data_IF_267613594531
#
_entry.id   IF_267613594531
#
_cell.length_a   1.000
_cell.length_b   1.000
_cell.length_c   1.000
_cell.angle_alpha   90.00
_cell.angle_beta   90.00
_cell.angle_gamma   90.00
#
_symmetry.space_group_name_H-M   'P 1'
#
loop_
_entity.id
_entity.type
_entity.pdbx_description
1 polymer ?
#
# COMPACT_ATOMS: atom_id res chain seq x y z
N UNK A 1 27.72 -16.48 18.59
CA UNK A 1 26.37 -15.19 18.69
C UNK A 1 25.32 -15.99 18.75
N UNK A 2 24.38 -14.89 20.15
CA UNK A 2 23.06 -15.93 19.97
C UNK A 2 22.15 -15.66 19.03
N UNK A 3 21.58 -16.55 18.53
CA UNK A 3 20.43 -16.77 17.58
C UNK A 3 19.74 -15.73 17.31
N UNK A 4 19.10 -14.84 18.20
CA UNK A 4 18.43 -13.29 17.92
C UNK A 4 19.62 -12.73 17.24
N UNK A 5 20.90 -12.40 17.59
CA UNK A 5 21.40 -11.41 16.78
C UNK A 5 21.61 -12.39 15.34
N UNK A 6 22.06 -13.21 15.10
CA UNK A 6 22.12 -13.48 13.61
C UNK A 6 20.84 -13.49 13.02
N UNK A 7 19.62 -13.49 13.78
CA UNK A 7 18.46 -13.18 13.22
C UNK A 7 18.45 -11.46 12.64
N UNK A 8 18.84 -10.73 13.97
CA UNK A 8 18.63 -9.18 13.35
C UNK A 8 19.73 -8.37 12.36
N UNK A 9 21.17 -9.60 11.87
CA UNK A 9 22.16 -9.24 11.15
C UNK A 9 21.29 -9.64 9.82
N UNK A 10 20.56 -10.96 9.71
CA UNK A 10 19.98 -11.58 8.58
C UNK A 10 18.59 -10.09 8.03
N UNK A 11 17.81 -9.90 9.45
CA UNK A 11 16.74 -8.58 8.42
C UNK A 11 17.92 -7.75 8.26
N UNK A 12 18.78 -7.19 8.84
CA UNK A 12 19.16 -6.30 8.50
C UNK A 12 19.68 -6.31 6.94
N UNK A 13 20.40 -7.31 6.69
CA UNK A 13 21.05 -7.57 5.70
C UNK A 13 20.11 -7.68 4.44
N UNK A 14 18.41 -8.09 4.72
CA UNK A 14 18.08 -8.30 3.65
C UNK A 14 16.91 -6.95 3.04
N UNK A 15 16.70 -5.85 4.36
CA UNK A 15 16.73 -4.66 4.19
C UNK A 15 17.16 -3.94 3.10
N UNK A 16 18.75 -4.16 3.19
CA UNK A 16 19.81 -3.51 2.70
C UNK A 16 19.66 -4.40 0.62
N UNK A 17 19.55 -5.78 0.67
CA UNK A 17 19.41 -6.22 -0.41
C UNK A 17 18.23 -5.35 -1.19
N UNK A 18 17.02 -5.52 -0.52
CA UNK A 18 15.69 -5.11 -1.18
C UNK A 18 16.13 -4.00 -1.14
N UNK A 19 16.78 -2.97 -0.94
CA UNK A 19 17.05 -1.67 -1.40
C UNK A 19 17.97 -1.58 -2.66
N UNK A 20 18.59 -2.38 -2.70
CA UNK A 20 20.15 -2.31 -3.76
C UNK A 20 19.28 -3.40 -4.40
N UNK A 21 18.74 -3.86 -4.91
CA UNK A 21 17.86 -4.87 -6.02
C UNK A 21 17.15 -4.78 -6.40
N UNK A 22 16.40 -4.69 -7.40
CA UNK A 22 15.16 -5.12 -7.81
C UNK A 22 14.28 -6.39 -7.33
N UNK A 23 14.61 -6.78 -6.22
CA UNK A 23 13.55 -8.21 -5.94
C UNK A 23 12.67 -7.80 -4.84
N UNK A 24 11.33 -8.53 -4.65
CA UNK A 24 10.53 -8.58 -4.03
C UNK A 24 10.99 -8.82 -2.39
N UNK A 25 11.16 -7.72 -1.72
CA UNK A 25 11.04 -8.19 -0.53
C UNK A 25 10.75 -9.32 0.22
N UNK A 26 9.41 -9.38 0.00
CA UNK A 26 8.63 -10.28 0.29
C UNK A 26 8.86 -11.80 0.78
N UNK A 27 10.08 -12.13 -1.17
CA UNK A 27 10.50 -13.40 -1.19
C UNK A 27 11.69 -13.51 0.03
N UNK A 28 12.37 -12.41 -0.57
CA UNK A 28 13.66 -12.53 0.41
C UNK A 28 13.39 -12.48 1.72
N UNK A 29 12.18 -11.96 2.49
CA UNK A 29 11.52 -12.15 3.86
C UNK A 29 11.53 -13.42 3.93
N UNK A 30 10.70 -14.19 2.99
CA UNK A 30 10.08 -15.70 2.90
C UNK A 30 11.35 -16.89 3.54
N UNK A 31 12.35 -16.52 2.07
CA UNK A 31 13.53 -17.55 2.32
C UNK A 31 14.36 -17.67 3.52
N UNK A 32 14.56 -15.78 3.71
CA UNK A 32 15.36 -15.97 5.20
C UNK A 32 14.59 -16.39 6.35
N UNK A 33 13.34 -16.22 6.58
CA UNK A 33 12.65 -16.76 7.61
C UNK A 33 12.81 -18.44 7.70
N UNK A 34 13.08 -19.04 6.26
CA UNK A 34 12.99 -20.66 6.31
C UNK A 34 14.75 -20.74 6.84
N UNK A 35 15.66 -19.94 6.35
CA UNK A 35 17.41 -20.22 6.29
C UNK A 35 17.62 -20.16 7.53
N UNK A 36 17.07 -18.90 8.37
CA UNK A 36 17.52 -18.84 9.61
C UNK A 36 16.70 -20.03 10.66
N UNK A 37 15.52 -20.02 10.19
CA UNK A 37 14.39 -20.79 11.43
C UNK A 37 15.16 -22.01 10.86
N UNK A 38 15.58 -22.98 10.05
CA UNK A 38 15.60 -24.23 9.85
C UNK A 38 17.00 -24.34 10.31
N UNK A 39 18.43 -23.81 9.78
CA UNK A 39 19.60 -24.05 9.83
C UNK A 39 20.29 -22.86 11.13
N UNK A 40 19.55 -22.42 11.57
CA UNK A 40 20.53 -21.44 12.66
C UNK A 40 19.51 -21.89 14.37
N UNK A 41 17.95 -21.71 14.50
CA UNK A 41 16.98 -21.86 15.23
C UNK A 41 16.59 -23.53 15.31
N UNK A 42 17.09 -24.63 14.77
CA UNK A 42 16.28 -26.04 14.20
C UNK A 42 15.22 -26.19 14.18
N UNK A 43 14.33 -25.40 13.91
CA UNK A 43 12.47 -25.40 13.63
C UNK A 43 11.61 -26.16 12.80
N UNK A 44 11.22 -26.82 12.95
CA UNK A 44 10.38 -27.38 11.90
C UNK A 44 9.60 -26.79 11.08
N UNK A 45 9.78 -26.77 9.85
CA UNK A 45 8.68 -26.14 8.59
C UNK A 45 7.58 -25.68 9.30
N UNK A 46 6.40 -26.59 9.65
CA UNK A 46 5.52 -25.98 10.70
C UNK A 46 5.42 -24.76 11.56
N UNK A 47 6.40 -24.73 12.26
CA UNK A 47 6.49 -23.80 13.44
C UNK A 47 7.03 -22.00 12.66
N UNK A 48 7.77 -22.50 11.46
CA UNK A 48 7.91 -21.22 10.67
C UNK A 48 6.84 -20.54 10.16
N UNK A 49 6.02 -21.70 9.27
CA UNK A 49 5.02 -21.45 8.69
C UNK A 49 4.03 -20.97 9.75
N UNK A 50 3.84 -21.26 10.79
CA UNK A 50 2.74 -20.73 12.02
C UNK A 50 3.18 -19.15 12.36
N UNK A 51 4.00 -18.45 11.79
CA UNK A 51 4.91 -17.12 11.56
C UNK A 51 4.20 -16.71 10.25
N UNK A 52 3.86 -17.02 9.24
CA UNK A 52 3.50 -16.68 8.36
C UNK A 52 2.02 -15.53 8.14
N UNK A 53 1.93 -14.58 8.05
CA UNK A 53 0.19 -14.00 8.01
C UNK A 53 -0.43 -14.56 7.19
N UNK A 54 -0.85 -15.79 7.42
CA UNK A 54 -1.75 -15.82 6.12
C UNK A 54 -3.63 -15.71 5.75
N UNK A 55 -3.74 -14.67 6.33
CA UNK A 55 -5.19 -14.06 7.09
C UNK A 55 -5.21 -13.23 6.34
N UNK A 56 -3.52 -11.94 6.51
CA UNK A 56 -3.26 -10.67 6.09
C UNK A 56 -2.90 -11.01 4.49
N UNK A 57 -2.24 -12.29 4.10
CA UNK A 57 -1.97 -12.08 2.65
C UNK A 57 -3.09 -12.23 2.00
N UNK A 58 -3.94 -13.01 2.45
CA UNK A 58 -5.34 -13.57 1.23
C UNK A 58 -6.34 -11.93 1.52
N UNK A 59 -6.97 -11.34 2.53
CA UNK A 59 -6.89 -9.98 2.90
C UNK A 59 -6.43 -9.36 1.49
N UNK A 60 -4.84 -8.71 1.65
CA UNK A 60 -3.92 -8.23 0.49
C UNK A 60 -4.51 -8.59 -0.93
N UNK A 61 -4.38 -9.86 -1.39
CA UNK A 61 -4.56 -10.40 -2.66
C UNK A 61 -5.72 -10.06 -2.83
N UNK A 62 -7.12 -10.55 -1.85
CA UNK A 62 -8.39 -10.42 -2.46
C UNK A 62 -8.77 -8.96 -2.55
N UNK A 63 -8.68 -7.85 -1.95
CA UNK A 63 -8.71 -6.59 -1.88
C UNK A 63 -7.82 -5.82 -3.11
N UNK A 64 -6.71 -6.21 -3.11
CA UNK A 64 -5.49 -5.76 -4.84
C UNK A 64 -6.31 -6.86 -6.29
N UNK A 65 -7.14 -7.89 -6.14
CA UNK A 65 -7.89 -8.21 -7.02
C UNK A 65 -8.77 -7.56 -7.34
N UNK A 66 -9.77 -7.27 -5.93
CA UNK A 66 -11.06 -6.23 -6.06
C UNK A 66 -10.96 -5.28 -7.01
N UNK A 67 -9.63 -4.45 -6.77
CA UNK A 67 -9.47 -3.21 -6.98
C UNK A 67 -8.26 -3.26 -9.04
N UNK A 68 -8.08 -3.99 -8.90
CA UNK A 68 -7.79 -4.76 -10.56
C UNK A 68 -8.86 -4.52 -11.15
N UNK A 69 -10.05 -5.36 -10.74
CA UNK A 69 -10.85 -5.99 -11.51
C UNK A 69 -12.03 -4.45 -11.91
N UNK A 70 -11.65 -4.08 -10.44
CA UNK A 70 -12.62 -2.52 -10.74
C UNK A 70 -11.93 -1.28 -11.54
N UNK A 71 -10.49 -1.57 -11.89
CA UNK A 71 -10.12 -0.33 -12.50
C UNK A 71 -9.79 -0.86 -14.28
N UNK A 72 -9.81 -2.47 -14.35
CA UNK A 72 -9.99 -3.20 -15.69
C UNK A 72 -11.21 -2.60 -16.04
N UNK A 73 -11.98 -2.82 -15.57
CA UNK A 73 -13.36 -2.71 -15.81
C UNK A 73 -14.21 -0.67 -15.94
N UNK A 74 -12.90 -0.08 -15.66
CA UNK A 74 -13.25 1.40 -15.70
C UNK A 74 -14.24 2.01 -14.39
N UNK A 75 -14.90 0.76 -14.16
CA UNK A 75 -15.62 1.26 -12.78
C UNK A 75 -14.85 2.84 -11.71
N UNK A 76 -13.18 2.84 -11.66
CA UNK A 76 -12.61 3.63 -11.05
C UNK A 76 -12.49 4.82 -12.00
N UNK A 77 -12.25 5.14 -12.97
CA UNK A 77 -11.91 6.07 -14.14
C UNK A 77 -13.58 6.63 -14.28
N UNK A 78 -14.77 6.02 -14.02
CA UNK A 78 -15.94 6.53 -14.18
C UNK A 78 -16.08 7.61 -12.65
N UNK A 79 -16.39 6.77 -11.53
CA UNK A 79 -16.20 7.37 -10.24
C UNK A 79 -15.68 8.52 -10.25
N UNK A 80 -14.02 8.34 -10.56
CA UNK A 80 -13.28 10.06 -10.59
C UNK A 80 -14.06 10.76 -11.28
N UNK A 81 -14.24 10.48 -12.80
CA UNK A 81 -15.42 11.46 -13.95
C UNK A 81 -16.53 12.25 -12.84
N UNK A 82 -17.01 11.57 -12.58
CA UNK A 82 -18.26 11.59 -11.63
C UNK A 82 -18.39 12.83 -10.28
N UNK A 83 -16.97 12.33 -9.43
CA UNK A 83 -16.61 12.74 -8.43
C UNK A 83 -16.04 14.38 -8.88
N UNK A 84 -15.38 14.93 -9.98
CA UNK A 84 -14.88 16.26 -10.60
C UNK A 84 -16.22 16.39 -11.06
N UNK A 85 -17.01 16.17 -12.28
CA UNK A 85 -18.16 16.71 -12.24
C UNK A 85 -18.63 17.35 -11.17
N UNK A 86 -19.04 16.63 -10.27
CA UNK A 86 -19.58 17.55 -8.84
C UNK A 86 -18.92 18.48 -8.38
N UNK A 87 -17.54 18.90 -8.98
CA UNK A 87 -16.95 20.47 -8.24
C UNK A 87 -17.39 21.45 -8.85
N UNK A 88 -18.47 21.34 -10.22
CA UNK A 88 -18.40 22.71 -11.16
C UNK A 88 -18.06 23.65 -10.91
N UNK A 89 -16.68 23.97 -11.32
CA UNK A 89 -15.89 24.85 -11.90
C UNK A 89 -14.90 25.62 -10.56
N UNK A 90 -15.15 25.10 -9.59
CA UNK A 90 -14.54 25.58 -8.38
C UNK A 90 -12.58 25.24 -8.48
N UNK A 91 -12.15 25.79 -9.39
CA UNK A 91 -10.29 25.46 -9.61
C UNK A 91 -9.96 25.45 -8.26
N UNK A 92 -9.77 25.94 -7.15
CA UNK A 92 -9.62 26.43 -6.05
C UNK A 92 -10.18 24.29 -5.13
N UNK A 93 -11.10 24.00 -5.50
CA UNK A 93 -11.56 22.63 -4.65
C UNK A 93 -10.74 21.62 -5.33
N UNK A 94 -9.96 21.93 -6.53
CA UNK A 94 -9.58 20.48 -7.53
C UNK A 94 -8.39 19.67 -6.77
N UNK A 95 -7.55 20.06 -5.80
CA UNK A 95 -6.40 19.60 -5.18
C UNK A 95 -7.04 18.92 -4.54
N UNK A 96 -7.83 19.29 -3.29
CA UNK A 96 -8.67 19.05 -2.27
C UNK A 96 -9.52 18.06 -2.53
N UNK A 97 -10.16 18.10 -3.83
CA UNK A 97 -11.10 16.72 -4.37
C UNK A 97 -10.61 15.13 -4.70
N UNK A 98 -8.83 15.48 -5.04
CA UNK A 98 -8.21 15.19 -6.21
C UNK A 98 -7.76 14.38 -4.22
N UNK A 99 -6.96 14.81 -3.39
CA UNK A 99 -7.05 13.82 -1.96
C UNK A 99 -7.69 13.71 -1.93
N UNK A 100 -8.98 13.92 -1.52
CA UNK A 100 -10.48 13.21 -0.84
C UNK A 100 -10.67 11.88 -1.36
N UNK A 101 -11.12 11.78 -3.11
CA UNK A 101 -10.95 10.68 -3.51
C UNK A 101 -9.43 9.48 -3.65
N UNK A 102 -8.09 9.98 -3.62
CA UNK A 102 -7.24 9.08 -3.14
C UNK A 102 -7.44 8.30 -1.97
N UNK A 103 -7.52 9.45 -0.87
CA UNK A 103 -7.87 9.25 0.19
C UNK A 103 -9.21 7.90 0.19
N UNK A 104 -10.44 8.40 -0.34
CA UNK A 104 -11.29 6.96 -0.27
C UNK A 104 -11.00 6.10 -0.60
N UNK A 105 -9.88 6.07 -1.98
CA UNK A 105 -10.09 4.87 -2.59
C UNK A 105 -8.91 3.54 -1.48
N UNK A 106 -8.14 4.46 -0.77
CA UNK A 106 -7.12 3.98 -0.19
C UNK A 106 -7.58 3.40 0.91
N UNK A 107 -8.54 4.03 1.45
CA UNK A 107 -9.52 4.01 2.70
C UNK A 107 -10.19 2.60 2.74
N UNK A 108 -10.47 2.22 1.09
CA UNK A 108 -11.56 1.09 1.26
C UNK A 108 -10.66 -0.12 0.72
N UNK A 109 -9.60 0.26 0.56
CA UNK A 109 -8.37 -1.01 0.79
C UNK A 109 -7.54 -1.05 -0.79
N UNK A 110 -7.79 0.30 -1.59
CA UNK A 110 -6.59 0.32 -2.59
C UNK A 110 -5.10 0.47 -2.25
N UNK A 111 -4.20 -0.37 -2.77
CA UNK A 111 -2.41 -0.14 -2.35
C UNK A 111 -2.46 1.43 -2.47
N UNK A 112 -1.54 1.99 -1.67
CA UNK A 112 -1.45 3.49 -2.42
C UNK A 112 -0.49 3.44 -3.32
N UNK A 113 0.33 2.71 -3.66
CA UNK A 113 1.30 3.01 -5.20
C UNK A 113 -0.35 2.62 -6.33
N UNK A 114 -1.10 1.86 -6.06
CA UNK A 114 -1.62 2.02 -7.07
C UNK A 114 -3.08 2.54 -7.39
N UNK A 115 -3.58 3.30 -6.42
CA UNK A 115 -4.58 4.60 -5.75
C UNK A 115 -3.74 5.68 -6.62
N UNK A 116 -2.43 5.83 -6.87
CA UNK A 116 -1.54 6.88 -7.00
C UNK A 116 -1.42 7.11 -8.72
N UNK A 117 -1.25 5.76 -8.98
CA UNK A 117 -1.00 5.14 -10.77
C UNK A 117 -2.06 5.66 -11.32
N UNK A 118 -3.07 5.49 -10.48
CA UNK A 118 -4.71 5.70 -11.40
C UNK A 118 -5.02 7.23 -11.63
N UNK A 119 -5.22 7.91 -10.19
CA UNK A 119 -5.46 9.45 -9.93
C UNK A 119 -4.29 10.30 -10.65
N UNK A 120 -3.15 10.26 -10.43
CA UNK A 120 -1.93 11.14 -11.03
C UNK A 120 -2.29 11.40 -12.25
N UNK A 121 -2.55 10.61 -13.21
CA UNK A 121 -2.28 11.00 -14.80
C UNK A 121 -3.80 11.71 -14.79
N UNK A 122 -4.85 11.79 -14.42
CA UNK A 122 -5.64 12.74 -14.12
C UNK A 122 -5.78 14.04 -13.38
N UNK A 123 -5.02 13.96 -11.96
CA UNK A 123 -4.68 15.25 -11.55
C UNK A 123 -3.68 16.00 -12.21
N UNK A 124 -2.68 15.67 -12.46
CA UNK A 124 -2.15 16.56 -13.63
C UNK A 124 -2.53 17.16 -14.58
N UNK A 125 -3.34 16.22 -15.53
CA UNK A 125 -4.50 16.75 -16.85
C UNK A 125 -5.38 17.83 -16.20
N UNK A 126 -5.61 18.11 -14.96
CA UNK A 126 -6.84 19.38 -14.27
C UNK A 126 -5.23 19.84 -14.01
N UNK A 127 -4.54 19.95 -13.68
CA UNK A 127 -3.42 21.12 -13.36
C UNK A 127 -2.79 21.54 -14.44
N UNK A 128 -2.71 20.74 -15.56
CA UNK A 128 -2.24 21.42 -16.82
C UNK A 128 -3.45 22.43 -17.60
N UNK A 129 -4.86 21.93 -17.78
CA UNK A 129 -5.80 22.24 -17.86
C UNK A 129 -6.28 23.82 -17.29
N UNK A 130 -6.20 23.84 -15.61
CA UNK A 130 -6.14 25.08 -15.26
C UNK A 130 -5.32 25.37 -14.34
N UNK A 131 -4.19 25.67 -14.83
CA UNK A 131 -3.15 26.44 -14.93
C UNK A 131 -2.20 26.32 -13.06
N UNK A 132 -2.99 24.92 -12.35
CA UNK A 132 -2.78 24.87 -11.16
C UNK A 132 -1.19 24.39 -10.97
N UNK A 133 -0.07 24.54 -10.03
CA UNK A 133 1.02 23.90 -9.83
C UNK A 133 1.16 22.31 -10.11
N UNK A 134 1.53 21.90 -10.84
CA UNK A 134 1.48 20.11 -11.16
C UNK A 134 2.36 19.72 -9.88
N UNK A 135 3.08 20.09 -9.11
CA UNK A 135 3.79 19.28 -7.86
C UNK A 135 2.95 19.46 -6.81
N UNK A 136 2.43 20.56 -6.86
CA UNK A 136 1.40 20.58 -5.37
C UNK A 136 -0.26 19.55 -5.69
N UNK A 137 -0.21 19.37 -7.30
CA UNK A 137 -1.60 18.55 -7.09
C UNK A 137 -1.27 16.97 -6.86
N UNK A 138 0.44 16.67 -7.62
CA UNK A 138 0.59 15.14 -7.20
C UNK A 138 0.99 15.30 -6.01
N UNK A 139 1.23 16.42 -4.73
CA UNK A 139 1.55 15.85 -3.87
C UNK A 139 0.17 15.76 -3.00
N UNK A 140 -1.32 16.36 -3.35
CA UNK A 140 -2.21 16.32 -2.94
C UNK A 140 -2.78 14.98 -3.21
N UNK A 141 -2.79 14.19 -4.34
CA UNK A 141 -2.84 13.30 -4.67
C UNK A 141 -2.02 12.07 -3.52
N UNK A 142 -1.10 12.01 -3.91
CA UNK A 142 0.20 11.43 -2.65
C UNK A 142 -0.57 11.41 -1.12
N UNK A 143 -0.63 12.88 -0.46
CA UNK A 143 -0.67 13.02 0.64
C UNK A 143 -2.22 11.89 0.98
N UNK A 144 -3.29 12.31 -0.28
CA UNK A 144 -4.59 11.53 -0.41
C UNK A 144 -4.17 9.92 0.32
N UNK A 145 -3.53 9.56 -0.80
CA UNK A 145 -2.97 8.08 -0.29
C UNK A 145 -2.70 7.35 0.91
N UNK A 146 -1.68 8.17 1.18
CA UNK A 146 -1.36 8.20 3.00
C UNK A 146 -1.94 8.76 3.49
N UNK A 147 -3.16 9.67 3.87
CA UNK A 147 -4.42 9.89 4.37
C UNK A 147 -5.15 8.91 4.80
N UNK A 148 -5.88 8.22 3.49
CA UNK A 148 -6.61 6.92 3.45
C UNK A 148 -5.97 5.74 3.99
N UNK A 149 -4.81 5.55 3.48
CA UNK A 149 -3.95 4.38 3.87
C UNK A 149 -4.32 3.21 5.19
N UNK A 150 -4.52 3.97 6.49
CA UNK A 150 -4.66 3.61 7.96
C UNK A 150 -6.27 3.56 8.24
N UNK A 151 -7.35 3.68 7.25
CA UNK A 151 -8.27 3.26 7.89
C UNK A 151 -9.13 1.80 8.15
N UNK A 152 -9.86 1.27 9.20
CA UNK A 152 -10.18 -0.02 9.61
C UNK A 152 -9.90 -1.12 8.41
N UNK A 153 -10.67 -0.70 7.69
CA UNK A 153 -11.10 -1.76 6.75
C UNK A 153 -10.14 -1.62 5.35
N UNK A 154 -8.90 -0.80 5.71
CA UNK A 154 -7.76 -0.61 4.62
C UNK A 154 -6.44 -1.68 5.11
N UNK A 155 -5.68 -1.98 4.06
CA UNK A 155 -4.74 -3.16 4.11
C UNK A 155 -3.85 -2.42 5.23
N UNK A 156 -3.33 -0.95 5.77
CA UNK A 156 -2.71 -1.28 6.66
C UNK A 156 -3.15 -0.90 8.15
N UNK A 157 -4.22 -0.36 8.11
CA UNK A 157 -5.61 -0.26 8.77
C UNK A 157 -5.74 -1.44 9.70
N UNK A 158 -5.86 -2.58 9.18
CA UNK A 158 -5.88 -3.42 9.74
C UNK A 158 -5.05 -4.67 9.87
N UNK A 159 -3.53 -4.30 9.46
CA UNK A 159 -1.98 -4.91 9.81
C UNK A 159 -2.03 -4.23 11.52
N UNK A 160 -1.84 -2.83 11.26
CA UNK A 160 -1.65 -1.84 12.50
C UNK A 160 -2.75 -2.38 13.84
N UNK A 161 -4.02 -2.80 13.27
CA UNK A 161 -5.26 -2.58 14.44
C UNK A 161 -4.78 -4.04 14.95
N UNK A 162 -4.34 -5.20 14.10
CA UNK A 162 -4.20 -6.38 14.72
C UNK A 162 -2.78 -6.65 15.67
N UNK A 163 -1.72 -5.41 15.32
CA UNK A 163 -0.71 -5.92 15.99
C UNK A 163 -0.86 -5.24 17.56
N UNK A 164 -1.78 -3.67 17.87
CA UNK A 164 -1.86 -3.18 18.22
C UNK A 164 -3.29 -4.10 19.36
N UNK A 165 -3.75 -4.66 18.53
CA UNK A 165 -4.44 -5.77 19.78
C UNK A 165 -3.72 -6.53 20.31
N UNK A 166 -3.01 -7.13 19.79
CA UNK A 166 -1.42 -8.21 20.14
C UNK A 166 -0.81 -7.53 21.28
N UNK A 167 -0.69 -6.67 21.39
CA UNK A 167 0.58 -5.36 21.77
C UNK A 167 -0.18 -5.90 23.74
N UNK A 168 -1.70 -5.49 23.76
CA UNK A 168 -2.20 -5.18 25.19
C UNK A 168 -2.68 -3.87 25.34
#
# INVERSE_FOLDING_TARGET
MSSHMIAICVLALMFVLATALPINMGVIAFVGAFLVGSVVAGMQAKAIMAGFPAELFLTLVGITFLFAQAQNNGTIDWLVRLAVRAVGGRIAAIPWVMFAITALLTSVGAVSPAAVAIIAPIALGFAAKYNINPLMMGMMVVHGAQGGGFSPISIYGGITNKVVLEAG
#
